data_IF_170774849514
#
_entry.id   IF_170774849514
#
_cell.length_a   1.000
_cell.length_b   1.000
_cell.length_c   1.000
_cell.angle_alpha   90.00
_cell.angle_beta   90.00
_cell.angle_gamma   90.00
#
_symmetry.space_group_name_H-M   'P 1'
#
loop_
_entity.id
_entity.type
_entity.pdbx_description
1 polymer ?
#
# COMPACT_ATOMS: atom_id res chain seq x y z
N UNK A 1 35.78 -6.56 -33.73
CA UNK A 1 35.35 -7.27 -32.34
C UNK A 1 33.60 -6.80 -32.07
N UNK A 2 34.16 -5.68 -31.08
CA UNK A 2 32.85 -4.70 -30.42
C UNK A 2 31.94 -4.51 -31.69
N UNK A 3 32.48 -3.97 -32.29
CA UNK A 3 31.93 -3.25 -33.53
C UNK A 3 31.09 -3.81 -34.35
N UNK A 4 31.37 -5.33 -34.34
CA UNK A 4 30.69 -6.44 -35.00
C UNK A 4 29.77 -6.57 -33.98
N UNK A 5 29.64 -6.83 -33.08
CA UNK A 5 28.97 -7.39 -31.96
C UNK A 5 27.59 -5.90 -31.81
N UNK A 6 27.82 -5.11 -31.80
CA UNK A 6 26.86 -4.03 -31.65
C UNK A 6 26.37 -4.17 -32.79
N UNK A 7 26.39 -3.82 -33.84
CA UNK A 7 26.03 -4.36 -35.63
C UNK A 7 25.02 -5.64 -35.65
N UNK A 8 25.34 -6.94 -34.95
CA UNK A 8 24.84 -7.72 -34.97
C UNK A 8 23.57 -7.26 -33.82
N UNK A 9 23.50 -6.47 -33.07
CA UNK A 9 23.00 -6.41 -31.66
C UNK A 9 21.33 -5.45 -32.64
N UNK A 10 22.28 -4.27 -33.06
CA UNK A 10 21.42 -3.29 -33.60
C UNK A 10 20.80 -4.21 -34.67
N UNK A 11 20.85 -4.91 -34.90
CA UNK A 11 20.07 -5.63 -35.89
C UNK A 11 18.58 -6.44 -35.93
N UNK A 12 19.16 -6.83 -34.54
CA UNK A 12 18.04 -7.44 -33.92
C UNK A 12 17.23 -6.37 -33.23
N UNK A 13 17.13 -5.43 -33.40
CA UNK A 13 15.74 -3.99 -32.73
C UNK A 13 15.56 -4.25 -31.40
N UNK A 14 16.77 -5.18 -30.46
CA UNK A 14 16.63 -5.09 -29.00
C UNK A 14 16.23 -4.00 -28.68
N UNK A 15 15.30 -3.16 -27.56
CA UNK A 15 15.52 -2.04 -27.01
C UNK A 15 16.44 -2.33 -25.52
N UNK A 16 17.86 -2.14 -26.07
CA UNK A 16 18.57 -2.08 -24.57
C UNK A 16 19.46 -1.10 -25.06
N UNK A 17 20.66 -0.67 -23.69
CA UNK A 17 21.39 0.36 -23.96
C UNK A 17 22.39 -0.85 -23.77
N UNK A 18 23.96 -0.08 -24.34
CA UNK A 18 24.81 -1.43 -24.91
C UNK A 18 26.10 -0.36 -24.15
N UNK A 19 26.68 -0.75 -23.04
CA UNK A 19 28.11 -0.14 -22.28
C UNK A 19 28.87 -0.87 -22.78
N UNK A 20 30.44 -0.16 -23.00
CA UNK A 20 31.54 -0.76 -23.79
C UNK A 20 32.80 -0.62 -22.52
N UNK A 21 33.49 -1.95 -22.60
CA UNK A 21 34.71 -1.74 -21.69
C UNK A 21 36.13 -2.03 -22.54
N UNK A 22 36.86 -1.62 -22.51
CA UNK A 22 38.55 -2.02 -23.25
C UNK A 22 38.70 -3.13 -22.78
N UNK A 23 38.50 -4.04 -21.24
CA UNK A 23 39.12 -4.99 -20.84
C UNK A 23 38.37 -5.45 -19.95
N UNK A 24 38.58 -6.68 -19.42
CA UNK A 24 37.56 -6.69 -17.52
C UNK A 24 37.91 -6.20 -16.97
N UNK A 25 38.97 -5.38 -16.29
CA UNK A 25 39.24 -4.34 -15.54
C UNK A 25 38.25 -3.23 -15.38
N UNK A 26 38.56 -2.51 -16.77
CA UNK A 26 37.58 -1.13 -17.04
C UNK A 26 35.72 -1.88 -16.90
N UNK A 27 35.69 -3.39 -17.56
CA UNK A 27 34.54 -3.39 -16.82
C UNK A 27 33.90 -3.94 -15.69
N UNK A 28 34.86 -4.14 -14.58
CA UNK A 28 34.70 -4.69 -13.60
C UNK A 28 34.19 -3.02 -12.85
N UNK A 29 35.22 -2.22 -13.23
CA UNK A 29 34.69 -0.77 -12.57
C UNK A 29 33.96 0.16 -12.78
N UNK A 30 33.49 -0.55 -14.23
CA UNK A 30 32.33 0.04 -14.10
C UNK A 30 31.01 -1.06 -14.17
N UNK A 31 30.73 -1.39 -13.78
CA UNK A 31 29.48 -2.52 -13.41
C UNK A 31 29.86 -2.51 -11.04
N UNK A 32 30.61 -1.66 -11.07
CA UNK A 32 30.35 -1.20 -9.68
C UNK A 32 29.78 0.19 -9.43
N UNK A 33 29.30 1.04 -10.47
CA UNK A 33 28.58 1.86 -10.37
C UNK A 33 27.37 1.59 -10.97
N UNK A 34 27.23 0.49 -11.72
CA UNK A 34 26.33 0.49 -12.69
C UNK A 34 25.89 -1.12 -12.65
N UNK A 35 24.34 -1.12 -13.03
CA UNK A 35 24.06 -2.65 -13.18
C UNK A 35 24.05 -2.69 -14.57
N UNK A 36 24.35 -4.29 -15.24
CA UNK A 36 23.71 -4.68 -16.58
C UNK A 36 23.11 -6.21 -16.33
N UNK A 37 22.42 -6.62 -17.50
CA UNK A 37 21.44 -7.37 -17.41
C UNK A 37 22.23 -8.50 -18.07
N UNK A 38 23.36 -8.64 -19.05
CA UNK A 38 23.53 -9.22 -19.55
C UNK A 38 24.90 -8.82 -20.15
N UNK A 39 26.34 -9.74 -19.29
CA UNK A 39 27.58 -9.41 -20.11
C UNK A 39 28.42 -10.19 -21.14
N UNK A 40 28.29 -9.51 -21.97
CA UNK A 40 29.48 -10.17 -23.62
C UNK A 40 30.69 -9.91 -23.35
N UNK A 41 31.33 -11.12 -23.00
CA UNK A 41 32.68 -10.69 -22.70
C UNK A 41 33.42 -11.90 -23.73
N UNK A 42 34.64 -11.36 -24.00
CA UNK A 42 35.86 -12.72 -24.50
C UNK A 42 36.43 -13.15 -23.77
N UNK A 43 36.88 -14.62 -23.44
CA UNK A 43 38.01 -15.09 -22.61
C UNK A 43 39.34 -14.57 -22.39
N UNK A 44 39.75 -14.46 -23.92
CA UNK A 44 42.06 -13.74 -23.63
C UNK A 44 41.29 -12.53 -23.75
N UNK A 45 41.14 -11.25 -22.36
CA UNK A 45 41.37 -9.83 -22.43
C UNK A 45 42.68 -9.79 -21.67
N UNK A 46 43.67 -8.25 -22.22
CA UNK A 46 44.69 -7.74 -21.28
C UNK A 46 44.33 -7.24 -19.35
N UNK A 47 44.79 -7.29 -18.91
CA UNK A 47 44.75 -7.09 -17.26
C UNK A 47 43.87 -8.18 -16.34
N UNK A 48 42.66 -8.46 -17.33
CA UNK A 48 41.46 -9.40 -16.32
C UNK A 48 41.08 -10.51 -17.33
N UNK A 49 40.82 -11.73 -17.68
CA UNK A 49 40.26 -12.47 -18.14
C UNK A 49 39.33 -12.43 -18.00
N UNK A 50 38.23 -13.21 -19.50
CA UNK A 50 36.72 -13.05 -18.92
C UNK A 50 35.77 -13.80 -18.09
N UNK A 51 36.78 -14.93 -17.70
CA UNK A 51 36.43 -15.55 -16.89
C UNK A 51 36.91 -15.15 -15.12
N UNK A 52 38.06 -14.42 -15.29
CA UNK A 52 38.16 -14.01 -14.14
C UNK A 52 37.00 -12.68 -13.64
N UNK A 53 36.73 -11.77 -14.84
CA UNK A 53 35.79 -11.12 -14.31
C UNK A 53 34.37 -11.73 -14.27
N UNK A 54 33.71 -12.51 -14.44
CA UNK A 54 32.61 -13.06 -14.34
C UNK A 54 32.85 -13.59 -12.64
N UNK A 55 33.95 -14.41 -12.30
CA UNK A 55 34.63 -14.79 -11.12
C UNK A 55 34.02 -13.96 -10.02
N UNK A 56 34.32 -12.19 -10.49
CA UNK A 56 34.60 -11.09 -9.82
C UNK A 56 33.16 -10.62 -9.51
N UNK A 57 32.45 -10.67 -10.68
CA UNK A 57 31.03 -10.18 -10.67
C UNK A 57 30.06 -10.95 -9.85
N UNK A 58 30.36 -12.05 -9.94
CA UNK A 58 29.52 -12.92 -9.19
C UNK A 58 29.51 -12.96 -7.45
N UNK A 59 30.67 -11.90 -6.96
CA UNK A 59 30.92 -11.94 -5.72
C UNK A 59 30.29 -10.46 -4.77
N UNK A 60 29.04 -9.87 -5.69
CA UNK A 60 28.29 -9.09 -6.05
C UNK A 60 27.10 -9.54 -5.79
N UNK A 61 26.04 -9.04 -4.85
CA UNK A 61 24.70 -9.78 -4.95
C UNK A 61 23.96 -8.82 -6.33
N UNK A 62 24.43 -7.68 -6.33
CA UNK A 62 23.69 -6.58 -7.51
C UNK A 62 23.91 -7.17 -8.64
N UNK A 63 24.98 -8.26 -8.96
CA UNK A 63 25.17 -9.06 -10.18
C UNK A 63 24.51 -10.61 -10.14
N UNK A 64 24.10 -10.92 -9.31
CA UNK A 64 23.54 -11.96 -9.13
C UNK A 64 22.54 -12.86 -10.27
N UNK A 65 21.62 -11.50 -10.87
CA UNK A 65 20.80 -12.30 -12.11
C UNK A 65 21.68 -11.33 -13.61
N UNK A 66 22.92 -11.03 -13.41
CA UNK A 66 23.25 -11.04 -14.70
C UNK A 66 23.61 -12.32 -15.49
N UNK A 67 23.00 -12.54 -16.78
CA UNK A 67 23.62 -13.26 -17.89
C UNK A 67 24.57 -13.11 -18.28
N UNK A 68 25.84 -14.06 -18.46
CA UNK A 68 27.02 -13.75 -18.61
C UNK A 68 27.32 -14.74 -20.06
N UNK A 69 27.72 -14.48 -21.08
CA UNK A 69 28.05 -15.01 -22.50
C UNK A 69 29.32 -14.64 -22.40
N UNK A 70 30.03 -16.02 -23.40
CA UNK A 70 31.55 -16.11 -23.65
C UNK A 70 31.63 -15.71 -25.12
N UNK A 71 32.30 -15.29 -25.84
CA UNK A 71 33.08 -15.35 -27.08
C UNK A 71 34.49 -15.75 -26.76
N UNK A 72 34.76 -16.74 -27.36
CA UNK A 72 36.72 -17.44 -27.88
C UNK A 72 36.84 -17.69 -28.72
N UNK A 73 37.88 -17.29 -28.90
CA UNK A 73 38.37 -18.23 -30.31
C UNK A 73 39.60 -19.86 -30.67
N UNK A 74 39.04 -20.35 -29.37
CA UNK A 74 39.57 -21.34 -29.03
C UNK A 74 39.07 -22.29 -28.81
N UNK A 75 39.03 -23.54 -29.03
CA UNK A 75 38.54 -24.33 -28.46
C UNK A 75 39.05 -25.57 -27.14
N UNK A 76 39.77 -24.14 -26.67
CA UNK A 76 40.64 -24.41 -24.99
C UNK A 76 38.98 -25.08 -23.94
N UNK A 77 39.12 -26.56 -24.29
CA UNK A 77 38.22 -27.42 -23.05
C UNK A 77 38.19 -26.79 -21.77
N UNK A 78 39.35 -26.20 -21.35
CA UNK A 78 39.60 -26.06 -19.74
C UNK A 78 38.81 -24.90 -19.45
N UNK A 79 38.71 -23.94 -20.30
CA UNK A 79 37.62 -22.38 -20.05
C UNK A 79 36.45 -22.57 -20.70
N UNK A 80 35.89 -23.55 -21.13
CA UNK A 80 34.85 -23.98 -21.17
C UNK A 80 34.22 -25.01 -19.75
N UNK A 81 34.91 -25.78 -19.76
CA UNK A 81 34.89 -26.22 -18.19
C UNK A 81 34.47 -25.14 -17.08
N UNK A 82 35.17 -24.42 -16.80
CA UNK A 82 35.15 -23.20 -16.01
C UNK A 82 34.40 -22.50 -16.34
N UNK A 83 33.77 -22.06 -17.52
CA UNK A 83 32.16 -21.35 -17.48
C UNK A 83 31.36 -21.92 -17.23
N UNK A 84 30.89 -23.57 -17.55
CA UNK A 84 29.98 -24.10 -17.01
C UNK A 84 29.79 -23.88 -15.22
N UNK A 85 31.14 -24.23 -14.57
CA UNK A 85 31.02 -23.92 -13.14
C UNK A 85 31.11 -22.63 -13.05
N UNK A 86 31.00 -22.02 -13.32
CA UNK A 86 30.54 -20.26 -13.24
C UNK A 86 29.04 -20.12 -13.44
N UNK A 87 28.39 -21.29 -14.46
CA UNK A 87 27.09 -20.61 -14.42
C UNK A 87 26.90 -19.91 -15.50
N UNK A 88 27.88 -19.94 -16.92
CA UNK A 88 28.03 -18.81 -17.30
C UNK A 88 25.93 -19.43 -18.40
N UNK A 89 25.51 -18.56 -19.22
CA UNK A 89 24.59 -18.72 -19.25
C UNK A 89 24.89 -18.96 -21.30
N UNK A 90 25.91 -19.03 -21.61
CA UNK A 90 26.06 -19.65 -23.06
C UNK A 90 27.35 -19.21 -23.38
N UNK A 91 28.02 -20.12 -24.49
CA UNK A 91 29.39 -19.95 -25.09
C UNK A 91 29.52 -20.19 -26.23
N UNK A 92 30.26 -18.89 -26.77
CA UNK A 92 30.07 -18.61 -28.67
C UNK A 92 31.28 -18.94 -29.20
N UNK A 93 31.45 -19.60 -30.07
CA UNK A 93 32.56 -19.62 -30.82
C UNK A 93 33.27 -18.46 -32.04
N UNK A 94 34.39 -18.32 -31.95
CA UNK A 94 34.75 -17.63 -33.10
C UNK A 94 35.33 -18.16 -34.42
N UNK A 95 35.01 -17.86 -35.54
CA UNK A 95 34.31 -16.51 -35.96
C UNK A 95 32.92 -16.44 -35.46
N UNK A 96 31.94 -15.66 -35.00
CA UNK A 96 30.98 -15.90 -34.61
C UNK A 96 30.08 -15.58 -35.68
N UNK A 97 29.20 -16.89 -35.66
CA UNK A 97 27.80 -16.90 -36.76
C UNK A 97 26.50 -16.02 -36.30
N UNK A 98 26.63 -14.87 -37.40
CA UNK A 98 25.37 -14.31 -37.23
C UNK A 98 23.73 -15.00 -36.62
N UNK A 99 23.95 -16.12 -37.00
CA UNK A 99 22.34 -16.66 -36.99
C UNK A 99 22.32 -17.55 -35.77
N UNK A 100 23.79 -17.85 -34.85
CA UNK A 100 23.94 -18.65 -33.51
C UNK A 100 24.10 -17.48 -32.74
N UNK A 101 24.24 -16.72 -32.94
CA UNK A 101 24.75 -14.83 -32.15
C UNK A 101 22.45 -15.24 -31.69
N UNK A 102 22.28 -14.63 -32.89
CA UNK A 102 21.20 -14.28 -32.72
C UNK A 102 19.75 -15.31 -32.14
N UNK A 103 20.46 -16.31 -32.38
CA UNK A 103 19.52 -17.24 -31.27
C UNK A 103 20.20 -17.80 -29.73
N UNK A 104 21.02 -17.18 -29.85
CA UNK A 104 21.80 -17.38 -28.33
C UNK A 104 21.24 -16.05 -27.27
N UNK A 105 21.23 -15.03 -27.91
CA UNK A 105 20.87 -14.15 -27.45
C UNK A 105 19.13 -13.81 -26.96
N UNK A 106 18.28 -14.04 -28.26
CA UNK A 106 17.18 -13.97 -28.21
C UNK A 106 16.84 -15.11 -26.57
N UNK A 107 17.77 -16.21 -27.13
CA UNK A 107 17.25 -17.47 -25.69
C UNK A 107 17.84 -16.67 -24.28
N UNK A 108 18.80 -16.35 -23.88
CA UNK A 108 19.61 -15.41 -22.72
C UNK A 108 18.50 -14.40 -22.05
N UNK A 109 17.85 -13.57 -23.42
CA UNK A 109 16.78 -12.85 -22.98
C UNK A 109 14.95 -13.54 -22.85
N UNK A 110 14.94 -14.45 -23.33
CA UNK A 110 13.62 -15.03 -22.86
C UNK A 110 14.09 -15.65 -21.53
N UNK A 111 15.39 -16.09 -20.70
CA UNK A 111 15.39 -16.71 -19.58
C UNK A 111 15.47 -15.88 -18.67
N UNK A 112 16.25 -14.69 -19.13
CA UNK A 112 16.23 -13.55 -18.07
C UNK A 112 14.61 -12.86 -17.85
N UNK A 113 13.80 -12.91 -19.13
CA UNK A 113 12.60 -11.69 -18.67
C UNK A 113 11.88 -13.04 -17.98
N UNK A 114 12.34 -14.94 -18.02
CA UNK A 114 11.41 -15.65 -17.58
C UNK A 114 11.35 -15.51 -15.86
N UNK A 115 12.62 -15.97 -15.63
CA UNK A 115 13.16 -15.46 -14.31
C UNK A 115 12.32 -14.69 -13.52
N UNK A 116 12.82 -13.42 -14.48
CA UNK A 116 12.52 -12.03 -13.64
C UNK A 116 10.55 -11.81 -13.57
N UNK A 117 10.18 -12.52 -14.22
CA UNK A 117 8.67 -12.87 -14.32
C UNK A 117 7.86 -13.48 -13.25
N UNK A 118 8.96 -14.83 -12.93
CA UNK A 118 9.06 -15.86 -11.61
C UNK A 118 9.10 -14.87 -10.07
N UNK A 119 10.40 -14.61 -10.49
CA UNK A 119 10.60 -13.71 -9.17
C UNK A 119 9.73 -12.66 -8.51
N UNK A 120 9.29 -11.89 -9.72
CA UNK A 120 8.03 -10.72 -9.22
C UNK A 120 6.92 -11.62 -9.28
N UNK A 121 6.38 -12.74 -9.56
CA UNK A 121 5.15 -13.38 -9.13
C UNK A 121 5.59 -13.88 -7.53
N UNK A 122 6.57 -14.35 -7.30
CA UNK A 122 6.59 -15.37 -5.51
C UNK A 122 6.52 -13.74 -4.89
N UNK A 123 6.98 -12.92 -5.72
CA UNK A 123 7.39 -11.60 -4.51
C UNK A 123 5.99 -10.70 -3.88
N UNK A 124 5.05 -10.22 -5.70
CA UNK A 124 3.63 -10.37 -5.41
C UNK A 124 2.69 -11.66 -4.46
N UNK A 125 3.12 -12.28 -5.00
CA UNK A 125 2.23 -13.68 -4.04
C UNK A 125 2.83 -13.22 -2.48
N UNK A 126 3.53 -13.61 -2.07
CA UNK A 126 4.53 -13.26 -0.84
C UNK A 126 3.47 -11.54 -0.15
N UNK A 127 3.63 -10.70 -1.23
CA UNK A 127 3.16 -9.57 -0.31
C UNK A 127 1.08 -9.96 -0.50
N UNK A 128 1.09 -10.21 -0.79
CA UNK A 128 -0.17 -10.67 -0.80
C UNK A 128 -0.81 -11.64 0.72
N UNK A 129 -0.04 -12.44 0.70
CA UNK A 129 -0.12 -13.34 1.96
C UNK A 129 0.26 -12.32 3.24
N UNK A 130 1.27 -11.81 3.10
CA UNK A 130 1.32 -10.56 4.25
C UNK A 130 0.33 -9.99 4.45
N UNK A 131 -0.68 -8.98 3.41
CA UNK A 131 -1.30 -7.92 3.21
C UNK A 131 -2.93 -8.80 4.10
N UNK A 132 -2.73 -10.13 3.68
CA UNK A 132 -3.85 -11.47 4.14
C UNK A 132 -3.69 -11.30 5.86
N UNK A 133 -3.00 -11.90 5.76
CA UNK A 133 -2.25 -11.71 7.37
C UNK A 133 -2.42 -10.39 8.27
N UNK A 134 -2.22 -9.83 7.52
CA UNK A 134 -2.46 -8.09 8.57
C UNK A 134 -3.92 -8.11 8.24
N UNK A 135 -4.84 -7.95 7.64
CA UNK A 135 -6.23 -7.93 7.25
C UNK A 135 -6.80 -9.09 7.86
N UNK A 136 -6.33 -10.12 8.54
CA UNK A 136 -6.63 -10.95 9.89
C UNK A 136 -6.62 -10.52 11.16
N UNK A 137 -5.18 -9.74 11.29
CA UNK A 137 -5.32 -9.50 12.74
C UNK A 137 -5.77 -8.15 13.10
N UNK A 138 -6.33 -6.92 12.18
CA UNK A 138 -7.17 -5.74 12.00
C UNK A 138 -8.72 -6.21 12.22
N UNK A 139 -9.04 -7.53 11.48
CA UNK A 139 -10.44 -7.95 11.92
C UNK A 139 -10.70 -8.44 13.15
N UNK A 140 -9.63 -8.52 13.88
CA UNK A 140 -9.68 -9.38 15.20
C UNK A 140 -9.26 -10.87 15.72
N UNK A 141 -8.44 -11.31 14.15
CA UNK A 141 -8.03 -12.43 14.91
C UNK A 141 -6.77 -12.44 15.50
N UNK A 142 -6.48 -13.50 16.33
CA UNK A 142 -5.41 -13.14 17.36
C UNK A 142 -3.54 -13.48 16.41
N UNK A 143 -3.39 -12.94 17.25
CA UNK A 143 -2.16 -12.07 16.39
C UNK A 143 -0.82 -13.50 16.45
N UNK A 144 -1.12 -14.21 17.15
CA UNK A 144 -0.01 -15.74 17.60
C UNK A 144 -0.55 -16.37 17.07
N UNK A 145 -1.98 -17.05 16.06
CA UNK A 145 -2.38 -17.62 15.66
C UNK A 145 -2.39 -17.16 14.04
N UNK A 146 -2.30 -16.13 13.86
CA UNK A 146 -2.08 -15.27 12.63
C UNK A 146 -0.48 -15.71 12.11
N UNK A 147 0.40 -15.29 12.62
CA UNK A 147 1.88 -15.80 12.74
C UNK A 147 2.07 -16.83 12.78
N UNK A 148 2.02 -17.97 13.37
CA UNK A 148 1.89 -19.12 13.49
C UNK A 148 1.75 -19.65 11.49
N UNK A 149 0.05 -19.64 10.96
CA UNK A 149 -0.21 -19.61 9.87
C UNK A 149 0.42 -19.41 8.71
N UNK A 150 1.12 -18.17 9.32
CA UNK A 150 1.69 -17.69 7.88
C UNK A 150 2.94 -17.74 7.75
N UNK A 151 3.21 -19.06 7.49
CA UNK A 151 4.28 -19.62 7.27
C UNK A 151 5.80 -18.96 7.31
N UNK A 152 5.99 -17.84 8.44
CA UNK A 152 6.75 -16.89 7.82
C UNK A 152 7.48 -15.64 7.23
N UNK A 153 5.86 -15.42 6.91
CA UNK A 153 5.70 -13.97 5.58
C UNK A 153 5.33 -13.21 6.10
N UNK A 154 4.93 -13.52 7.23
CA UNK A 154 4.73 -12.17 8.80
C UNK A 154 5.64 -12.67 9.78
N UNK A 155 6.21 -12.14 10.08
CA UNK A 155 6.77 -12.24 11.45
C UNK A 155 6.17 -10.89 12.71
N UNK A 156 6.44 -11.54 13.66
CA UNK A 156 6.16 -10.48 15.40
C UNK A 156 6.78 -9.17 14.81
N UNK A 157 7.55 -8.93 14.70
CA UNK A 157 8.41 -7.49 14.33
C UNK A 157 7.85 -7.32 13.42
N UNK A 158 7.78 -7.37 12.21
CA UNK A 158 7.13 -6.89 11.32
C UNK A 158 5.61 -6.19 12.00
N UNK A 159 4.84 -6.97 12.74
CA UNK A 159 3.81 -5.90 12.84
C UNK A 159 4.08 -5.49 14.40
N UNK A 160 4.89 -5.57 15.63
CA UNK A 160 5.31 -4.58 16.38
C UNK A 160 6.16 -3.08 16.03
N UNK A 161 6.09 -3.16 15.07
CA UNK A 161 7.08 -2.01 14.71
C UNK A 161 6.08 -1.13 14.14
N UNK A 162 4.06 -1.19 13.83
CA UNK A 162 3.33 -0.34 13.85
C UNK A 162 3.48 0.09 14.90
N UNK A 163 3.21 1.70 14.71
CA UNK A 163 3.16 2.92 15.86
C UNK A 163 1.58 3.60 16.22
N UNK A 164 0.88 3.31 15.50
CA UNK A 164 -0.27 4.33 14.85
C UNK A 164 -1.01 3.65 13.36
N UNK A 165 -2.52 3.92 13.71
CA UNK A 165 -3.29 3.75 12.84
C UNK A 165 -4.54 4.70 12.36
N UNK A 166 -4.17 5.03 10.74
CA UNK A 166 -5.14 5.85 10.16
C UNK A 166 -6.35 5.05 9.94
N UNK A 167 -7.38 5.04 10.02
CA UNK A 167 -8.60 4.96 9.41
C UNK A 167 -9.19 5.76 8.33
N UNK A 168 -9.59 5.33 7.09
CA UNK A 168 -9.94 6.82 6.02
C UNK A 168 -11.57 5.78 5.71
N UNK A 169 -12.79 6.41 5.85
CA UNK A 169 -13.62 6.00 5.42
C UNK A 169 -14.85 7.63 4.51
N UNK A 170 -15.41 6.70 3.91
CA UNK A 170 -15.72 7.24 2.46
C UNK A 170 -17.51 7.00 2.33
N UNK A 171 -18.68 8.11 2.12
CA UNK A 171 -19.90 7.85 1.49
C UNK A 171 -19.96 6.62 1.20
N UNK A 172 -19.75 6.35 0.01
CA UNK A 172 -19.84 5.94 -1.65
C UNK A 172 -18.46 4.68 -1.30
N UNK A 173 -18.41 3.88 -2.86
CA UNK A 173 -17.21 2.88 -3.17
C UNK A 173 -16.24 3.52 -3.67
N UNK A 174 -15.41 4.19 -2.71
CA UNK A 174 -14.26 5.10 -3.59
C UNK A 174 -13.15 4.09 -3.18
N UNK A 175 -13.00 3.17 -2.31
CA UNK A 175 -11.26 2.34 -2.16
C UNK A 175 -11.37 1.12 -2.89
N UNK A 176 -12.93 0.71 -3.24
CA UNK A 176 -12.98 -0.28 -4.19
C UNK A 176 -12.53 0.07 -5.55
N UNK A 177 -13.01 0.92 -6.14
CA UNK A 177 -12.42 1.96 -7.38
C UNK A 177 -11.35 2.71 -7.71
N UNK A 178 -10.83 2.95 -6.36
CA UNK A 178 -9.37 3.58 -6.54
C UNK A 178 -8.64 3.44 -5.69
N UNK A 179 -8.74 2.48 -4.54
CA UNK A 179 -7.84 1.97 -3.43
C UNK A 179 -6.33 1.84 -3.90
N UNK A 180 -6.38 1.03 -5.25
CA UNK A 180 -4.55 0.41 -5.80
C UNK A 180 -3.84 2.11 -6.39
N UNK A 181 -4.68 2.72 -7.06
CA UNK A 181 -4.13 4.05 -7.50
C UNK A 181 -4.15 5.51 -6.30
N UNK A 182 -4.65 5.30 -5.47
CA UNK A 182 -4.07 5.66 -3.99
C UNK A 182 -2.92 5.61 -3.88
N UNK A 183 -2.54 3.92 -3.12
CA UNK A 183 -1.69 3.64 -3.24
C UNK A 183 -0.52 3.84 -3.53
N UNK A 184 -0.43 3.68 -5.39
CA UNK A 184 0.65 4.06 -6.02
C UNK A 184 1.09 5.32 -6.53
N UNK A 185 -0.44 6.23 -6.70
CA UNK A 185 -0.14 8.24 -7.27
C UNK A 185 0.28 8.86 -5.85
N UNK A 186 -0.86 8.78 -4.72
CA UNK A 186 -0.76 9.24 -3.46
C UNK A 186 0.16 8.96 -2.54
N UNK A 187 0.09 7.91 -1.92
CA UNK A 187 0.98 7.51 -0.96
C UNK A 187 2.73 7.06 -1.26
N UNK A 188 2.75 6.31 -2.75
CA UNK A 188 3.95 6.11 -2.96
C UNK A 188 4.76 7.36 -3.71
N UNK A 189 3.72 8.31 -4.34
CA UNK A 189 4.35 9.34 -4.89
C UNK A 189 4.08 10.69 -4.24
N UNK A 190 3.09 10.68 -4.21
CA UNK A 190 3.55 12.21 -3.45
C UNK A 190 3.25 12.61 -2.24
N UNK A 191 3.39 11.24 -1.32
CA UNK A 191 3.88 11.53 0.67
C UNK A 191 5.21 10.65 0.39
N UNK A 192 5.93 10.91 -0.39
CA UNK A 192 7.28 10.84 -0.32
C UNK A 192 8.12 11.80 0.35
N UNK A 193 7.77 12.94 0.48
CA UNK A 193 8.04 13.96 0.90
C UNK A 193 8.30 14.23 2.26
N UNK A 194 6.89 13.79 3.01
CA UNK A 194 6.39 13.16 4.21
C UNK A 194 6.83 12.31 5.03
N UNK A 195 7.04 10.84 4.07
CA UNK A 195 7.81 9.91 4.97
C UNK A 195 8.54 9.34 3.91
N UNK A 196 9.85 7.85 4.43
CA UNK A 196 10.13 6.88 3.86
C UNK A 196 9.39 6.35 3.01
N UNK A 197 9.65 5.80 2.16
CA UNK A 197 8.15 4.29 1.28
C UNK A 197 8.10 3.23 2.26
N UNK A 198 8.76 3.19 3.03
CA UNK A 198 8.69 1.99 3.99
C UNK A 198 7.96 2.32 5.30
N UNK A 199 7.56 3.83 5.57
CA UNK A 199 7.24 4.54 7.14
C UNK A 199 5.31 3.76 7.31
N UNK A 200 5.33 3.56 6.23
CA UNK A 200 3.91 2.77 6.66
C UNK A 200 3.39 1.75 5.41
N UNK A 201 2.19 1.01 5.86
CA UNK A 201 1.21 0.00 4.89
C UNK A 201 0.06 0.25 4.80
N UNK A 202 -0.38 0.69 3.72
CA UNK A 202 -2.02 0.31 3.31
C UNK A 202 -2.76 -0.71 3.22
N UNK A 203 -3.77 -0.76 3.49
CA UNK A 203 -5.01 -1.82 3.85
C UNK A 203 -6.29 -1.50 3.17
N UNK A 204 -7.03 -1.70 2.01
CA UNK A 204 -8.01 -2.06 2.06
C UNK A 204 -9.10 -2.95 2.88
N UNK A 205 -10.09 -2.52 3.74
CA UNK A 205 -11.03 -3.26 4.47
C UNK A 205 -12.19 -3.76 3.41
N UNK A 206 -12.83 -2.54 3.28
CA UNK A 206 -14.16 -2.40 2.31
C UNK A 206 -14.47 -1.56 1.04
N UNK A 207 -15.21 -1.57 0.34
CA UNK A 207 -15.05 -0.52 -0.70
C UNK A 207 -15.50 0.78 -0.17
N UNK A 208 -15.56 1.03 1.28
CA UNK A 208 -16.06 2.23 1.81
C UNK A 208 -14.79 2.40 2.62
N UNK A 209 -14.01 1.51 3.38
CA UNK A 209 -13.06 1.84 4.32
C UNK A 209 -11.68 1.11 3.91
N UNK A 210 -10.44 2.19 4.52
CA UNK A 210 -9.38 1.59 4.02
C UNK A 210 -8.70 2.16 5.63
N UNK A 211 -7.17 1.48 5.83
CA UNK A 211 -6.39 1.84 7.08
C UNK A 211 -4.81 2.03 6.66
N UNK A 212 -4.52 3.06 6.95
CA UNK A 212 -2.75 2.92 7.02
C UNK A 212 -2.52 2.92 8.35
N UNK A 213 -1.26 1.55 8.43
CA UNK A 213 -0.65 1.71 9.46
C UNK A 213 0.70 2.24 9.31
N UNK A 214 1.37 3.18 9.99
CA UNK A 214 2.48 3.74 10.31
C UNK A 214 3.69 3.50 11.54
N UNK A 215 4.57 3.16 10.46
CA UNK A 215 5.59 2.28 11.50
C UNK A 215 6.74 3.29 12.04
N UNK A 216 6.57 4.70 11.66
CA UNK A 216 7.73 5.84 11.91
C UNK A 216 6.92 6.86 12.79
N UNK A 217 7.60 6.64 13.72
CA UNK A 217 6.79 7.42 14.63
C UNK A 217 7.29 8.97 14.67
N UNK A 218 8.48 9.83 14.05
CA UNK A 218 8.77 10.56 13.63
C UNK A 218 7.98 11.89 12.53
N UNK A 219 6.95 10.74 12.28
CA UNK A 219 5.61 11.58 11.17
C UNK A 219 4.50 11.97 12.53
N UNK A 220 4.29 13.20 12.51
CA UNK A 220 2.83 14.20 12.88
C UNK A 220 1.95 13.13 12.28
N UNK A 221 1.19 12.60 12.82
CA UNK A 221 -0.20 11.83 12.41
C UNK A 221 -1.15 13.06 11.81
N UNK A 222 -1.37 13.68 12.73
CA UNK A 222 -2.52 14.70 12.25
C UNK A 222 -2.32 15.71 11.12
N UNK A 223 -0.78 16.09 10.85
CA UNK A 223 -0.20 16.54 9.54
C UNK A 223 -0.56 15.84 8.64
N UNK A 224 0.06 14.31 8.72
CA UNK A 224 -0.58 13.50 7.52
C UNK A 224 -1.54 13.49 7.29
N UNK A 225 -2.42 12.42 7.94
CA UNK A 225 -4.07 13.16 7.37
C UNK A 225 -4.46 14.12 7.16
N UNK A 226 -4.36 15.27 7.34
CA UNK A 226 -4.83 16.83 6.47
C UNK A 226 -4.06 16.57 5.21
N UNK A 227 -3.05 16.50 5.03
CA UNK A 227 -2.45 16.42 3.39
C UNK A 227 -2.79 15.07 2.68
N UNK A 228 -3.19 14.21 3.12
CA UNK A 228 -3.49 13.18 2.62
C UNK A 228 -5.06 13.17 2.28
N UNK A 229 -5.89 13.66 3.09
CA UNK A 229 -7.32 14.34 3.27
C UNK A 229 -7.47 15.39 1.93
N UNK A 230 -6.60 16.51 2.11
CA UNK A 230 -6.41 17.42 0.76
C UNK A 230 -6.28 16.81 -0.55
N UNK A 231 -5.37 16.17 -0.33
CA UNK A 231 -4.96 15.28 -1.65
C UNK A 231 -5.92 14.50 -2.47
N UNK A 232 -6.66 13.64 -1.45
CA UNK A 232 -8.37 12.62 -2.08
C UNK A 232 -8.93 14.18 -2.57
N UNK A 233 -9.35 14.47 -1.71
CA UNK A 233 -10.37 15.86 -2.22
C UNK A 233 -10.16 16.73 -3.44
N UNK A 234 -8.64 16.66 -4.04
CA UNK A 234 -8.20 17.95 -4.73
C UNK A 234 -7.70 16.52 -6.12
N UNK A 235 -7.40 15.29 -6.57
CA UNK A 235 -7.55 14.51 -6.80
C UNK A 235 -8.54 13.61 -7.69
N UNK A 236 -9.17 13.41 -6.28
CA UNK A 236 -10.65 12.69 -6.62
C UNK A 236 -12.02 13.26 -6.70
N UNK A 237 -12.19 14.61 -6.01
CA UNK A 237 -13.06 15.47 -6.01
C UNK A 237 -14.14 14.54 -4.51
N UNK A 238 -13.94 13.96 -3.79
CA UNK A 238 -14.37 12.78 -3.11
C UNK A 238 -14.06 13.26 -1.63
N UNK A 239 -15.45 13.31 -0.89
CA UNK A 239 -14.87 13.38 0.50
C UNK A 239 -14.67 12.32 1.47
N UNK A 240 -13.73 12.59 2.11
CA UNK A 240 -13.06 11.61 2.77
C UNK A 240 -13.07 12.06 4.24
N UNK A 241 -13.00 11.10 5.14
CA UNK A 241 -13.27 11.20 6.67
C UNK A 241 -11.98 9.71 7.28
N UNK A 242 -11.44 10.84 7.91
CA UNK A 242 -10.17 9.98 8.64
C UNK A 242 -10.47 9.93 10.31
N UNK A 243 -9.78 8.74 10.97
CA UNK A 243 -9.79 8.28 12.11
C UNK A 243 -8.39 8.10 12.79
N UNK A 244 -7.49 8.70 13.93
CA UNK A 244 -6.59 8.87 13.97
C UNK A 244 -6.06 7.29 15.64
N UNK A 245 -5.66 6.71 15.40
CA UNK A 245 -5.69 5.85 17.00
C UNK A 245 -5.05 7.07 17.54
N UNK A 246 -4.38 6.12 19.04
CA UNK A 246 -3.70 6.06 20.28
C UNK A 246 -2.50 5.58 19.72
N UNK A 247 -1.36 5.87 20.24
CA UNK A 247 -0.49 5.05 20.01
C UNK A 247 -0.03 3.71 20.58
N UNK A 248 0.19 2.67 18.93
CA UNK A 248 0.77 1.43 19.61
C UNK A 248 1.84 1.18 19.92
N UNK A 249 2.14 0.23 21.26
CA UNK A 249 3.44 -0.32 20.95
C UNK A 249 4.13 -1.44 20.99
N UNK A 250 2.67 -2.62 20.68
CA UNK A 250 3.13 -4.12 20.25
C UNK A 250 1.85 -4.35 19.47
N UNK A 251 1.78 -5.45 18.76
CA UNK A 251 0.99 -6.24 18.07
C UNK A 251 -0.17 -6.54 18.25
N UNK A 252 -0.58 -6.97 19.83
CA UNK A 252 -1.71 -7.41 20.72
C UNK A 252 -2.77 -5.86 20.88
N UNK A 253 -1.93 -5.17 20.59
CA UNK A 253 -2.52 -3.47 20.80
C UNK A 253 -3.63 -2.97 19.50
N UNK A 254 -3.10 -3.43 18.30
CA UNK A 254 -3.36 -3.57 17.22
C UNK A 254 -5.34 -3.35 17.28
N UNK A 255 -5.83 -4.43 18.02
CA UNK A 255 -7.41 -4.72 17.93
C UNK A 255 -7.83 -3.68 18.61
N UNK A 256 -7.47 -3.49 19.59
CA UNK A 256 -7.75 -2.14 20.91
C UNK A 256 -7.48 -0.83 19.90
N UNK A 257 -6.97 -0.53 18.95
CA UNK A 257 -6.71 0.70 18.30
C UNK A 257 -7.68 0.70 17.16
N UNK A 258 -7.90 -0.38 16.57
CA UNK A 258 -9.43 -0.44 15.65
C UNK A 258 -10.66 0.02 16.09
N UNK A 259 -10.93 -0.86 17.55
CA UNK A 259 -12.28 -0.44 18.02
C UNK A 259 -12.08 0.99 18.49
N UNK A 260 -10.86 2.20 18.77
CA UNK A 260 -11.06 3.46 18.98
C UNK A 260 -11.10 3.99 17.58
N UNK A 261 -10.72 3.46 16.29
CA UNK A 261 -11.01 4.36 15.50
C UNK A 261 -12.27 4.39 14.77
N UNK A 262 -12.95 2.73 15.24
CA UNK A 262 -14.72 3.05 14.98
C UNK A 262 -15.39 3.53 15.77
N UNK A 263 -15.29 3.59 16.98
CA UNK A 263 -15.65 4.63 18.22
C UNK A 263 -15.41 6.07 17.72
N UNK A 264 -14.34 6.44 16.97
CA UNK A 264 -14.00 7.83 16.93
C UNK A 264 -14.56 8.45 15.39
N UNK A 265 -14.77 6.99 14.81
CA UNK A 265 -15.69 7.73 13.71
C UNK A 265 -16.87 7.81 13.48
N UNK A 266 -17.75 7.62 14.87
CA UNK A 266 -19.41 7.30 14.53
C UNK A 266 -18.81 8.95 14.76
N UNK A 267 -17.90 9.67 15.58
CA UNK A 267 -18.72 11.17 16.26
C UNK A 267 -18.80 12.04 14.55
N UNK A 268 -18.02 11.46 13.17
CA UNK A 268 -18.75 11.94 11.63
C UNK A 268 -20.29 12.51 12.16
N UNK A 269 -20.99 11.53 12.65
CA UNK A 269 -22.61 11.69 12.69
C UNK A 269 -22.72 13.03 13.94
N UNK A 270 -22.09 13.55 14.56
CA UNK A 270 -22.23 14.56 15.12
C UNK A 270 -21.74 15.51 14.89
N UNK A 271 -20.70 15.17 14.26
CA UNK A 271 -19.53 16.60 13.46
C UNK A 271 -19.82 16.25 11.99
N UNK A 272 -20.37 16.87 11.65
CA UNK A 272 -20.77 16.73 9.58
C UNK A 272 -19.79 17.43 8.89
N UNK A 273 -19.23 18.54 9.49
CA UNK A 273 -17.94 19.70 9.40
C UNK A 273 -16.60 19.53 9.54
N UNK A 274 -16.36 18.12 10.67
CA UNK A 274 -15.41 17.34 10.86
C UNK A 274 -15.15 16.80 10.19
N UNK A 275 -13.65 16.79 9.38
CA UNK A 275 -13.09 15.69 8.48
C UNK A 275 -12.07 14.75 9.08
N UNK A 276 -11.51 14.92 10.73
CA UNK A 276 -10.33 13.85 10.91
C UNK A 276 -10.51 13.75 12.17
N UNK A 277 -10.86 12.87 12.99
CA UNK A 277 -10.99 12.51 14.51
C UNK A 277 -10.09 11.48 15.51
N UNK A 278 -9.20 12.09 16.27
CA UNK A 278 -8.50 11.33 17.22
C UNK A 278 -8.80 11.93 19.04
N UNK A 279 -8.02 10.75 19.21
CA UNK A 279 -8.06 11.13 20.95
C UNK A 279 -7.04 11.99 21.42
N UNK A 280 -8.39 12.75 22.34
CA UNK A 280 -7.85 14.04 23.18
C UNK A 280 -8.31 15.57 22.27
N UNK A 281 -9.35 15.04 21.06
CA UNK A 281 -10.41 15.96 20.58
C UNK A 281 -10.99 16.68 21.64
N UNK A 282 -11.04 17.82 21.75
CA UNK A 282 -11.69 18.33 22.85
C UNK A 282 -13.22 19.03 21.94
N UNK A 283 -14.15 17.87 22.64
CA UNK A 283 -15.10 18.25 22.04
C UNK A 283 -15.50 19.49 22.90
N UNK A 284 -16.02 20.39 22.44
CA UNK A 284 -16.14 22.31 22.96
C UNK A 284 -17.29 21.70 23.81
N UNK A 285 -17.24 22.23 25.12
CA UNK A 285 -17.87 21.95 26.22
C UNK A 285 -19.52 22.23 25.82
N UNK A 286 -20.94 21.37 25.54
CA UNK A 286 -21.76 21.70 25.82
C UNK A 286 -22.32 20.91 27.12
N UNK A 287 -22.82 21.77 27.85
CA UNK A 287 -23.41 21.92 29.46
C UNK A 287 -24.66 20.87 29.12
N UNK A 288 -24.46 19.11 29.26
CA UNK A 288 -25.57 18.39 29.18
C UNK A 288 -26.72 19.03 30.07
N UNK A 289 -27.55 19.59 29.12
CA UNK A 289 -28.98 20.48 29.48
C UNK A 289 -29.85 18.72 29.70
N UNK A 290 -30.21 18.33 30.98
CA UNK A 290 -31.32 17.25 31.11
C UNK A 290 -32.80 17.36 30.95
N UNK A 291 -32.80 17.86 29.75
CA UNK A 291 -34.09 17.58 28.94
C UNK A 291 -34.93 16.47 28.85
N UNK A 292 -36.00 15.81 29.74
CA UNK A 292 -36.24 14.72 29.73
C UNK A 292 -37.07 14.79 28.39
N UNK A 293 -36.91 13.76 27.79
CA UNK A 293 -36.89 13.38 25.90
C UNK A 293 -38.41 12.97 25.97
N UNK A 294 -39.13 12.55 26.77
CA UNK A 294 -40.52 12.41 26.95
C UNK A 294 -41.32 13.34 27.32
N UNK A 295 -40.97 14.27 27.08
CA UNK A 295 -41.58 15.78 27.27
C UNK A 295 -41.96 16.51 25.89
N UNK A 296 -40.61 16.34 25.52
CA UNK A 296 -40.35 16.73 24.07
C UNK A 296 -41.41 15.71 22.91
N UNK A 297 -41.28 14.45 23.16
CA UNK A 297 -42.16 13.63 22.11
C UNK A 297 -43.76 13.95 22.35
N UNK A 298 -43.91 14.35 23.70
CA UNK A 298 -45.30 14.59 24.12
C UNK A 298 -46.03 15.94 23.29
N UNK A 299 -45.21 16.93 23.32
CA UNK A 299 -45.35 17.89 23.35
C UNK A 299 -45.78 18.16 21.36
N UNK A 300 -44.29 17.16 20.56
CA UNK A 300 -44.30 17.01 19.06
C UNK A 300 -45.67 16.36 18.72
N UNK A 301 -46.15 15.24 19.45
CA UNK A 301 -47.66 14.58 19.22
C UNK A 301 -48.53 15.44 19.23
N UNK A 302 -48.52 16.61 20.55
CA UNK A 302 -49.82 16.95 20.48
C UNK A 302 -49.78 18.36 19.35
N UNK A 303 -48.69 18.80 18.97
CA UNK A 303 -48.18 19.87 18.03
C UNK A 303 -48.64 19.24 16.27
N UNK A 304 -48.61 17.94 16.09
CA UNK A 304 -49.21 16.90 14.88
C UNK A 304 -50.56 17.04 14.85
N UNK A 305 -51.28 17.12 16.17
CA UNK A 305 -53.01 16.34 16.18
C UNK A 305 -53.02 18.17 16.24
N UNK A 306 -52.57 18.82 16.48
CA UNK A 306 -52.95 20.47 16.67
C UNK A 306 -52.92 21.13 14.91
N UNK A 307 -52.02 20.37 14.16
CA UNK A 307 -51.50 21.09 13.07
C UNK A 307 -50.48 21.58 13.00
N UNK A 308 -49.71 22.37 14.06
CA UNK A 308 -49.31 23.46 14.55
C UNK A 308 -47.28 22.98 14.31
N UNK A 309 -47.46 22.96 13.06
CA UNK A 309 -46.26 22.84 12.03
C UNK A 309 -45.06 23.88 12.62
N UNK A 310 -45.25 25.02 13.00
CA UNK A 310 -44.22 25.91 13.60
C UNK A 310 -43.52 25.57 14.85
N UNK A 311 -44.55 24.91 16.04
CA UNK A 311 -44.00 24.30 16.77
C UNK A 311 -43.39 23.04 16.72
N UNK A 312 -44.02 22.52 16.00
CA UNK A 312 -43.35 21.24 15.65
C UNK A 312 -42.31 21.53 15.14
N UNK A 313 -41.97 22.43 14.59
CA UNK A 313 -40.28 22.11 14.02
C UNK A 313 -39.33 22.91 15.07
N UNK A 314 -39.89 24.04 15.96
CA UNK A 314 -39.04 24.20 17.11
C UNK A 314 -38.93 23.08 17.91
N UNK A 315 -39.66 22.07 18.45
CA UNK A 315 -39.73 21.36 19.28
C UNK A 315 -38.96 19.86 18.82
N UNK A 316 -38.89 19.98 17.02
CA UNK A 316 -38.03 18.80 16.82
C UNK A 316 -36.17 19.43 17.24
N UNK A 317 -36.53 20.81 16.40
CA UNK A 317 -35.43 21.39 16.59
C UNK A 317 -34.06 21.36 17.88
N UNK A 318 -34.81 21.22 18.95
CA UNK A 318 -34.46 21.49 20.15
C UNK A 318 -34.29 19.96 20.56
N UNK A 319 -35.09 19.13 19.93
CA UNK A 319 -34.70 17.93 19.95
C UNK A 319 -33.52 16.96 19.64
N UNK A 320 -33.31 17.80 18.10
CA UNK A 320 -32.23 17.34 17.30
C UNK A 320 -30.71 17.46 17.43
N UNK A 321 -31.17 19.35 18.31
CA UNK A 321 -29.59 19.84 18.72
C UNK A 321 -29.61 19.28 19.52
N UNK A 322 -29.75 18.42 20.72
CA UNK A 322 -29.89 17.80 21.68
C UNK A 322 -28.48 16.85 21.35
N UNK A 323 -28.92 15.73 20.82
CA UNK A 323 -28.19 15.16 20.36
C UNK A 323 -26.75 15.21 19.29
N UNK A 324 -27.07 16.38 18.67
CA UNK A 324 -25.82 16.75 17.55
C UNK A 324 -24.44 17.35 18.85
N UNK A 325 -25.12 17.72 20.09
CA UNK A 325 -24.13 18.13 21.37
C UNK A 325 -23.36 17.01 22.49
N UNK A 326 -24.09 16.03 21.97
CA UNK A 326 -23.34 14.96 23.11
C UNK A 326 -22.91 14.08 22.27
N UNK A 327 -21.85 13.60 21.94
CA UNK A 327 -21.08 12.30 22.07
C UNK A 327 -20.69 11.10 22.54
N UNK A 328 -21.85 11.27 23.62
CA UNK A 328 -22.00 9.93 24.64
C UNK A 328 -23.21 9.07 24.04
N UNK A 329 -23.71 9.17 23.12
CA UNK A 329 -24.73 7.91 22.50
C UNK A 329 -24.13 7.05 21.00
N UNK A 330 -24.25 5.89 20.65
CA UNK A 330 -23.91 5.06 20.00
C UNK A 330 -24.90 5.57 18.51
N UNK A 331 -24.31 5.73 17.28
CA UNK A 331 -24.96 5.97 15.83
C UNK A 331 -26.17 5.05 16.26
N UNK A 332 -26.05 3.32 16.98
CA UNK A 332 -27.01 3.03 16.65
C UNK A 332 -28.39 3.44 17.61
N UNK A 333 -27.68 3.61 18.72
CA UNK A 333 -29.16 4.59 19.93
C UNK A 333 -29.56 5.60 19.07
N UNK A 334 -28.51 6.35 18.15
CA UNK A 334 -29.74 7.47 17.61
C UNK A 334 -30.29 7.24 16.49
N UNK A 335 -29.90 6.11 16.12
CA UNK A 335 -30.83 5.64 14.77
C UNK A 335 -31.97 4.86 15.37
N UNK A 336 -32.10 3.92 16.25
CA UNK A 336 -32.96 3.46 17.19
C UNK A 336 -34.25 5.16 17.40
N UNK A 337 -33.57 5.39 18.11
CA UNK A 337 -34.41 6.97 18.74
C UNK A 337 -35.20 8.12 17.77
N UNK A 338 -34.53 8.21 16.34
CA UNK A 338 -35.16 8.74 15.75
C UNK A 338 -36.28 6.89 14.52
N UNK A 339 -36.11 6.37 14.79
CA UNK A 339 -36.83 5.41 14.21
C UNK A 339 -38.26 5.83 15.30
N UNK A 340 -37.83 5.47 16.15
CA UNK A 340 -38.96 5.23 17.13
C UNK A 340 -39.51 6.54 17.32
N UNK A 341 -39.31 7.82 17.61
CA UNK A 341 -40.01 9.14 16.86
C UNK A 341 -40.76 9.42 15.91
N UNK A 342 -40.13 8.81 14.83
CA UNK A 342 -40.96 8.81 13.51
C UNK A 342 -41.98 7.95 13.51
N UNK A 343 -41.95 6.44 13.98
CA UNK A 343 -42.97 5.69 14.05
C UNK A 343 -43.96 6.52 15.44
N UNK A 344 -43.92 7.20 16.52
CA UNK A 344 -44.71 7.75 17.06
C UNK A 344 -45.10 9.05 16.53
N UNK A 345 -44.42 9.45 15.46
CA UNK A 345 -45.20 10.49 14.72
C UNK A 345 -46.28 10.51 13.69
N UNK A 346 -45.45 9.16 13.31
CA UNK A 346 -46.69 8.10 12.10
C UNK A 346 -48.05 7.83 12.64
N UNK A 347 -47.58 7.54 13.85
CA UNK A 347 -48.98 7.19 14.83
C UNK A 347 -49.95 8.19 15.20
N UNK A 348 -49.36 9.31 15.31
CA UNK A 348 -50.08 10.09 15.88
C UNK A 348 -50.98 11.00 14.70
N UNK A 349 -50.29 10.93 13.42
CA UNK A 349 -50.87 11.53 12.22
C UNK A 349 -52.35 10.81 12.25
N UNK A 350 -53.74 11.43 12.23
CA UNK A 350 -54.81 11.31 11.99
C UNK A 350 -55.12 10.65 11.06
N UNK A 351 -55.19 9.35 10.58
CA UNK A 351 -55.56 8.92 9.40
C UNK A 351 -56.88 9.05 8.65
N UNK A 352 -56.49 9.51 7.06
CA UNK A 352 -57.90 9.64 6.47
C UNK A 352 -58.34 8.32 6.53
N UNK A 353 -59.96 8.32 7.36
CA UNK A 353 -60.55 7.32 7.41
C UNK A 353 -61.08 6.57 6.13
#
# INVERSE_FOLDING_TARGET
ERNGIKMLLRHMQLPCEIAEAANGRDALEYLKEHTADILLTDVKMPFMDGIQLIEECKKDDRNEDMKCVIFSGCSEFDYARKAVRLGVSDYILKPVDPSEFKETITRVIQELEAERAEKNMKKKSMQQMREHALYQIVNGVNVAEVLEKSGGVLTKSDVDCFCRILMLETDDDFFGKNGVDLQERILAKKMKEVCAREAFLYLNLTPQQSIILLKDRSIDPIEFANKLLDQIKEEYENSCTASISSEISCAEQIICAMDELEELMENKFYHPNVRLFYSGMKSSDCEIIKIDDDTLIKQMKQDIRMKDVQSLRDHFERFSQRYRSQTAFSQMYIKFLFANLLKDIYDAVPGEG
#
